data_IF_856483239549
#
_entry.id   IF_856483239549
#
_cell.length_a   1.000
_cell.length_b   1.000
_cell.length_c   1.000
_cell.angle_alpha   90.00
_cell.angle_beta   90.00
_cell.angle_gamma   90.00
#
_symmetry.space_group_name_H-M   'P 1'
#
loop_
_entity.id
_entity.type
_entity.pdbx_description
1 polymer ?
#
# COMPACT_ATOMS: atom_id res chain seq x y z
N UNK A 1 -11.19 24.56 -16.20
CA UNK A 1 -11.01 25.70 -15.53
C UNK A 1 -9.30 26.26 -15.95
N UNK A 2 -9.48 27.00 -17.14
CA UNK A 2 -7.96 27.06 -17.90
C UNK A 2 -7.23 28.82 -17.54
N UNK A 3 -6.53 28.31 -16.20
CA UNK A 3 -5.16 29.10 -15.76
C UNK A 3 -4.01 29.05 -16.75
N UNK A 4 -3.84 30.04 -17.59
CA UNK A 4 -2.65 29.83 -17.91
C UNK A 4 -1.41 30.07 -17.42
N UNK A 5 -0.31 29.87 -17.20
CA UNK A 5 1.10 30.26 -16.82
C UNK A 5 1.16 31.58 -16.54
N UNK A 6 1.71 32.21 -15.54
CA UNK A 6 1.60 34.12 -15.28
C UNK A 6 0.39 35.06 -14.91
N UNK A 7 -0.37 34.12 -14.62
CA UNK A 7 -1.95 35.53 -13.96
C UNK A 7 -1.90 35.20 -13.09
N UNK A 8 -2.47 36.07 -11.89
CA UNK A 8 -2.48 35.97 -10.95
C UNK A 8 -3.87 35.97 -10.58
N UNK A 9 -4.37 34.99 -9.64
CA UNK A 9 -6.03 35.24 -9.29
C UNK A 9 -6.35 35.52 -7.75
N UNK A 10 -7.16 36.61 -7.43
CA UNK A 10 -7.54 37.05 -6.48
C UNK A 10 -9.31 37.38 -6.28
N UNK A 11 -9.40 36.63 -5.16
CA UNK A 11 -10.72 37.04 -4.61
C UNK A 11 -10.78 38.16 -4.25
N UNK A 12 -12.08 38.96 -4.63
CA UNK A 12 -12.94 39.66 -4.02
C UNK A 12 -14.23 39.42 -3.73
N UNK A 13 -14.42 39.71 -2.11
CA UNK A 13 -15.68 39.55 -1.06
C UNK A 13 -16.20 40.60 -2.10
N UNK A 14 -17.65 40.98 -2.15
CA UNK A 14 -18.62 42.04 -2.37
C UNK A 14 -19.94 42.33 -1.03
N UNK A 15 -20.10 42.75 -0.76
CA UNK A 15 -21.50 43.36 0.15
C UNK A 15 -22.35 42.17 0.08
N UNK A 16 -23.19 41.56 0.47
CA UNK A 16 -24.21 40.38 0.67
C UNK A 16 -25.21 41.09 -0.62
N UNK A 17 -25.75 40.57 -1.67
CA UNK A 17 -26.36 40.77 -2.45
C UNK A 17 -26.00 42.02 -3.51
N UNK A 18 -24.68 42.31 -3.37
CA UNK A 18 -24.27 43.32 -4.53
C UNK A 18 -23.28 42.63 -5.60
N UNK A 19 -23.49 42.63 -6.93
CA UNK A 19 -22.55 41.73 -7.94
C UNK A 19 -21.96 43.37 -8.40
N UNK A 20 -20.69 42.73 -9.17
CA UNK A 20 -19.37 43.92 -9.73
C UNK A 20 -20.30 45.32 -10.59
N UNK A 21 -20.82 44.91 -11.24
CA UNK A 21 -21.94 45.94 -11.89
C UNK A 21 -22.97 47.04 -10.81
N UNK A 22 -23.39 46.32 -10.21
CA UNK A 22 -23.96 47.01 -9.55
C UNK A 22 -23.64 47.71 -8.38
N UNK A 23 -22.77 47.25 -7.62
CA UNK A 23 -21.12 47.54 -6.79
C UNK A 23 -20.53 48.74 -7.35
N UNK A 24 -20.00 48.92 -8.79
CA UNK A 24 -19.22 50.24 -9.35
C UNK A 24 -20.34 50.81 -9.74
N UNK A 25 -21.83 51.08 -9.58
CA UNK A 25 -23.16 52.11 -9.90
C UNK A 25 -23.14 52.48 -8.71
N UNK A 26 -23.63 51.73 -7.67
CA UNK A 26 -23.27 52.24 -6.27
C UNK A 26 -22.28 53.23 -5.57
N UNK A 27 -21.27 52.64 -5.55
CA UNK A 27 -20.27 52.92 -4.96
C UNK A 27 -18.77 53.95 -6.08
N UNK A 28 -19.14 53.56 -6.66
CA UNK A 28 -18.05 53.99 -8.32
C UNK A 28 -17.00 53.31 -8.41
N UNK A 29 -16.12 53.32 -9.54
CA UNK A 29 -15.06 53.21 -10.10
C UNK A 29 -13.63 52.97 -8.86
N UNK A 30 -13.30 54.03 -8.47
CA UNK A 30 -12.20 54.32 -7.40
C UNK A 30 -12.83 53.22 -6.20
N UNK A 31 -13.62 53.19 -5.97
CA UNK A 31 -14.08 52.11 -4.28
C UNK A 31 -13.78 50.87 -4.98
N UNK A 32 -14.29 49.75 -5.93
CA UNK A 32 -13.97 48.93 -6.80
C UNK A 32 -12.48 48.74 -7.19
N UNK A 33 -11.77 49.69 -7.27
CA UNK A 33 -10.69 49.19 -7.47
C UNK A 33 -10.09 49.10 -6.22
N UNK A 34 -10.10 50.40 -5.36
CA UNK A 34 -9.34 50.09 -3.88
C UNK A 34 -9.77 48.41 -3.05
N UNK A 35 -11.24 47.87 -3.47
CA UNK A 35 -11.73 46.86 -3.57
C UNK A 35 -10.73 45.52 -4.15
N UNK A 36 -10.46 45.57 -5.16
CA UNK A 36 -9.59 44.94 -6.05
C UNK A 36 -8.42 44.65 -5.78
N UNK A 37 -7.56 45.99 -5.26
CA UNK A 37 -6.32 46.18 -4.70
C UNK A 37 -6.27 45.09 -3.31
N UNK A 38 -7.64 44.88 -2.22
CA UNK A 38 -7.29 44.34 -1.16
C UNK A 38 -7.83 43.31 -1.79
N UNK A 39 -8.09 42.55 -2.40
CA UNK A 39 -8.48 41.55 -2.67
C UNK A 39 -7.38 40.16 -2.58
N UNK A 40 -8.09 39.22 -1.53
CA UNK A 40 -7.58 38.23 -1.07
C UNK A 40 -6.67 37.25 -1.81
N UNK A 41 -5.32 37.35 -1.97
CA UNK A 41 -4.42 36.26 -3.46
C UNK A 41 -5.52 34.86 -2.98
N UNK A 42 -5.88 34.13 -4.27
CA UNK A 42 -6.28 32.66 -4.33
C UNK A 42 -5.30 31.80 -3.17
N UNK A 43 -4.39 32.01 -3.21
CA UNK A 43 -3.26 31.34 -1.70
C UNK A 43 -3.96 30.93 -0.81
N UNK A 44 -4.23 32.01 -0.02
CA UNK A 44 -4.35 32.82 1.04
C UNK A 44 -6.10 32.37 1.31
N UNK A 45 -7.13 32.21 0.43
CA UNK A 45 -7.95 32.28 0.90
C UNK A 45 -8.13 30.61 0.79
N UNK A 46 -7.73 29.79 -0.07
CA UNK A 46 -7.78 28.60 -0.14
C UNK A 46 -7.24 27.71 1.18
N UNK A 47 -6.28 28.15 1.30
CA UNK A 47 -5.77 27.41 2.42
C UNK A 47 -6.92 28.04 4.17
N UNK A 48 -6.85 29.28 3.52
CA UNK A 48 -8.06 29.92 5.11
C UNK A 48 -9.32 28.75 5.32
N UNK A 49 -9.47 28.66 4.08
CA UNK A 49 -10.68 27.90 3.90
C UNK A 49 -11.02 26.27 4.47
N UNK A 50 -9.87 25.36 4.14
CA UNK A 50 -9.16 24.44 4.56
C UNK A 50 -8.68 24.13 5.77
N UNK A 51 -8.24 25.55 6.53
CA UNK A 51 -8.09 25.61 7.99
C UNK A 51 -9.05 25.86 8.92
N UNK A 52 -10.23 26.27 8.61
CA UNK A 52 -11.31 26.48 9.60
C UNK A 52 -11.77 25.68 10.37
N UNK A 53 -11.76 24.32 10.17
CA UNK A 53 -12.20 23.45 10.40
C UNK A 53 -11.25 22.26 10.96
N UNK A 54 -9.84 22.35 11.15
CA UNK A 54 -8.37 21.75 11.05
C UNK A 54 -7.74 22.05 12.46
N UNK A 55 -7.89 21.43 13.62
CA UNK A 55 -6.79 21.86 14.66
C UNK A 55 -5.18 21.87 14.00
N UNK A 56 -4.45 23.40 13.67
CA UNK A 56 -3.18 23.47 13.54
C UNK A 56 -2.38 22.88 13.99
N UNK A 57 -2.57 23.21 16.00
CA UNK A 57 -1.40 22.85 16.67
C UNK A 57 -1.41 21.18 16.89
N UNK A 58 -2.42 20.28 16.67
CA UNK A 58 -2.32 19.18 16.17
C UNK A 58 -1.58 18.40 15.15
N UNK A 59 -0.67 17.18 15.23
CA UNK A 59 -0.29 16.50 14.48
C UNK A 59 -1.27 15.93 13.67
N UNK A 60 -2.29 15.27 14.40
CA UNK A 60 -3.43 14.86 13.40
C UNK A 60 -4.18 16.06 12.32
N UNK A 61 -4.09 16.99 13.05
CA UNK A 61 -4.87 18.10 12.01
C UNK A 61 -3.68 18.65 10.54
N UNK A 62 -2.66 18.49 11.27
CA UNK A 62 -1.23 18.48 10.22
C UNK A 62 -1.61 18.02 9.26
N UNK A 63 -1.55 16.79 9.48
CA UNK A 63 -2.13 15.59 8.30
C UNK A 63 -3.37 15.52 7.73
N UNK A 64 -4.57 16.06 8.41
CA UNK A 64 -5.96 15.78 7.70
C UNK A 64 -5.05 17.29 6.63
N UNK A 65 -5.21 18.39 6.85
CA UNK A 65 -4.79 19.49 5.98
C UNK A 65 -4.45 19.15 5.26
N UNK A 66 -2.81 18.30 5.09
CA UNK A 66 -1.98 17.66 4.27
C UNK A 66 -2.66 16.80 3.11
N UNK A 67 -3.50 15.61 3.18
CA UNK A 67 -4.57 15.10 2.73
C UNK A 67 -5.55 15.55 2.02
N UNK A 68 -6.65 16.54 2.49
CA UNK A 68 -7.45 17.38 2.08
C UNK A 68 -7.08 18.67 0.95
N UNK A 69 -5.72 18.86 1.25
CA UNK A 69 -5.24 20.24 0.54
C UNK A 69 -4.67 19.55 -1.08
N UNK A 70 -4.27 18.29 -1.07
CA UNK A 70 -3.74 17.52 -2.33
C UNK A 70 -4.89 17.28 -3.22
N UNK A 71 -5.28 17.02 -3.38
CA UNK A 71 -6.57 16.72 -4.52
C UNK A 71 -7.28 18.12 -4.75
N UNK A 72 -7.31 19.20 -3.91
CA UNK A 72 -7.41 20.92 -4.55
C UNK A 72 -5.82 21.16 -5.46
N UNK A 73 -4.98 20.91 -4.86
CA UNK A 73 -4.09 21.06 -5.58
C UNK A 73 -3.66 20.50 -6.73
N UNK A 74 -3.84 19.29 -7.05
CA UNK A 74 -3.81 18.63 -8.48
C UNK A 74 -4.47 18.63 -9.06
N UNK A 75 -5.80 19.49 -9.40
CA UNK A 75 -6.51 19.92 -10.07
C UNK A 75 -5.80 21.34 -10.62
N UNK A 76 -4.89 22.09 -10.22
CA UNK A 76 -4.37 23.03 -10.76
C UNK A 76 -3.50 22.74 -12.26
N UNK A 77 -3.38 23.73 -13.03
CA UNK A 77 -2.35 23.40 -14.36
C UNK A 77 -1.08 22.90 -13.85
N UNK A 78 -0.31 22.20 -14.47
CA UNK A 78 1.54 22.19 -13.75
C UNK A 78 1.88 23.75 -14.43
N UNK A 79 2.78 24.05 -13.90
CA UNK A 79 3.74 25.68 -13.46
C UNK A 79 4.10 25.67 -12.55
N UNK A 80 4.73 27.14 -12.24
CA UNK A 80 5.55 27.90 -11.34
C UNK A 80 4.63 27.93 -10.02
N UNK A 81 3.33 28.54 -10.19
CA UNK A 81 1.93 28.79 -9.50
C UNK A 81 1.52 27.62 -8.53
N UNK A 82 1.58 26.11 -9.39
CA UNK A 82 1.18 24.82 -8.25
C UNK A 82 2.41 24.54 -7.77
N UNK A 83 3.66 25.23 -8.35
CA UNK A 83 4.85 24.83 -7.57
C UNK A 83 5.09 25.60 -6.16
N UNK A 84 4.90 26.98 -6.04
CA UNK A 84 4.55 27.69 -4.94
C UNK A 84 3.78 27.52 -4.28
N UNK A 85 2.67 26.52 -4.30
CA UNK A 85 1.29 26.58 -3.83
C UNK A 85 1.47 25.35 -2.59
N UNK A 86 2.27 24.20 -3.29
CA UNK A 86 2.60 23.32 -2.53
C UNK A 86 3.78 23.38 -0.97
N UNK A 87 4.85 24.43 -1.97
CA UNK A 87 5.63 25.18 -0.79
C UNK A 87 5.21 26.14 0.04
N UNK A 88 4.32 26.14 -0.29
CA UNK A 88 3.47 27.40 1.24
C UNK A 88 2.53 26.35 1.95
N UNK A 89 1.88 25.14 1.54
CA UNK A 89 1.15 24.42 2.29
C UNK A 89 2.79 23.26 2.97
N UNK A 90 3.71 23.22 2.20
CA UNK A 90 4.88 22.59 3.32
C UNK A 90 5.46 23.52 4.78
N UNK A 91 5.14 25.14 4.47
CA UNK A 91 5.70 25.74 5.78
C UNK A 91 4.70 25.85 6.54
N UNK A 92 2.83 25.31 6.12
CA UNK A 92 2.49 25.26 7.07
C UNK A 92 1.87 24.03 8.18
N UNK A 93 2.08 22.92 7.07
CA UNK A 93 2.46 21.56 8.26
C UNK A 93 3.91 21.37 8.27
N UNK A 94 4.83 22.16 8.09
CA UNK A 94 5.92 21.66 9.14
C UNK A 94 6.72 21.22 8.67
N UNK A 95 6.55 20.17 7.04
CA UNK A 95 6.92 19.30 6.71
C UNK A 95 7.42 19.70 5.19
N UNK A 96 8.48 19.29 4.66
CA UNK A 96 9.11 19.64 3.75
C UNK A 96 8.05 19.51 2.42
N UNK A 97 8.83 20.26 1.54
CA UNK A 97 7.79 20.47 0.39
C UNK A 97 7.75 19.63 -0.56
N UNK A 98 9.39 18.89 -0.86
CA UNK A 98 9.29 17.78 -1.37
C UNK A 98 8.56 16.22 -0.91
N UNK A 99 7.96 16.48 0.12
CA UNK A 99 7.16 15.00 0.89
C UNK A 99 5.61 15.28 0.63
N UNK A 100 5.48 16.49 0.28
CA UNK A 100 4.05 16.53 -0.12
C UNK A 100 3.82 16.91 -1.36
N UNK A 101 4.21 17.12 -2.44
CA UNK A 101 4.70 17.23 -4.07
C UNK A 101 5.14 15.56 -4.46
N UNK A 102 5.31 15.28 -3.19
CA UNK A 102 5.30 13.69 -3.79
C UNK A 102 4.07 12.85 -3.52
N UNK A 103 3.48 12.81 -4.80
CA UNK A 103 2.95 11.31 -5.06
C UNK A 103 4.19 10.57 -5.03
N UNK A 104 4.15 9.50 -3.68
CA UNK A 104 5.89 8.84 -3.48
C UNK A 104 6.42 8.29 -4.35
N UNK A 105 7.58 9.04 -5.23
CA UNK A 105 8.55 8.20 -5.65
C UNK A 105 8.86 7.29 -4.18
N UNK A 106 9.36 6.17 -4.92
CA UNK A 106 10.05 5.49 -3.23
C UNK A 106 11.54 6.39 -2.74
N UNK A 107 10.95 6.86 -1.62
CA UNK A 107 12.36 6.79 -0.84
C UNK A 107 13.63 6.30 -1.25
N UNK A 108 14.99 6.73 -1.58
CA UNK A 108 16.08 5.57 -1.47
C UNK A 108 16.46 5.31 0.29
N UNK A 109 15.55 4.45 0.58
CA UNK A 109 15.49 3.71 2.12
C UNK A 109 17.18 2.76 1.79
N UNK A 110 18.00 2.62 2.96
CA UNK A 110 18.97 2.04 2.43
C UNK A 110 18.54 0.35 1.88
N UNK A 111 18.96 0.39 0.63
CA UNK A 111 18.62 -1.09 0.67
C UNK A 111 17.64 -2.07 0.92
N UNK A 112 16.50 -1.86 1.26
CA UNK A 112 15.14 -2.64 1.78
C UNK A 112 15.02 -3.25 0.74
N UNK A 113 15.39 -4.85 0.18
CA UNK A 113 14.84 -5.62 -0.32
C UNK A 113 13.54 -5.32 -1.21
N UNK A 114 13.81 -5.44 -2.73
CA UNK A 114 12.49 -5.18 -3.43
C UNK A 114 11.32 -5.60 -2.88
N UNK A 115 10.28 -5.02 -2.68
CA UNK A 115 9.33 -5.05 -2.26
C UNK A 115 8.63 -5.02 -3.92
N UNK A 116 7.77 -6.56 -3.89
CA UNK A 116 6.99 -7.05 -4.86
C UNK A 116 5.48 -5.90 -5.16
N UNK A 117 4.98 -5.90 -6.28
CA UNK A 117 4.54 -5.38 -6.65
C UNK A 117 2.95 -6.16 -5.75
N UNK A 118 2.04 -4.86 -5.14
CA UNK A 118 0.51 -5.51 -4.51
C UNK A 118 0.64 -5.85 -3.11
N UNK A 119 0.67 -5.24 -2.26
CA UNK A 119 -0.53 -5.18 -1.06
C UNK A 119 -1.81 -4.91 -1.57
N UNK A 120 -2.69 -5.21 -2.57
CA UNK A 120 -3.34 -5.59 -2.92
C UNK A 120 -4.66 -6.33 -2.59
N UNK A 121 -5.68 -6.16 -2.55
CA UNK A 121 -6.71 -7.69 -2.52
C UNK A 121 -6.11 -8.83 -2.03
N UNK A 122 -5.43 -9.01 -2.01
CA UNK A 122 -4.41 -10.75 -1.62
C UNK A 122 -4.00 -10.29 -0.48
N UNK A 123 -3.92 -9.24 0.16
CA UNK A 123 -3.36 -9.69 1.60
C UNK A 123 -4.27 -9.55 2.20
N UNK A 124 -5.55 -9.29 2.05
CA UNK A 124 -7.10 -9.69 3.34
C UNK A 124 -7.26 -10.94 2.99
N UNK A 125 -6.73 -11.78 2.12
CA UNK A 125 -7.00 -13.28 2.26
C UNK A 125 -6.03 -14.05 3.08
N UNK A 126 -6.63 -14.82 3.83
CA UNK A 126 -5.54 -15.53 4.51
C UNK A 126 -4.40 -16.65 3.93
N UNK A 127 -3.49 -17.06 4.12
CA UNK A 127 -2.51 -17.24 3.18
C UNK A 127 -2.45 -18.65 2.63
N UNK A 128 -3.00 -19.30 3.58
CA UNK A 128 -3.32 -20.81 2.66
C UNK A 128 -4.31 -20.88 1.83
N UNK A 129 -5.59 -19.85 2.21
CA UNK A 129 -6.39 -19.74 0.35
C UNK A 129 -5.87 -18.93 -0.42
N UNK A 130 -4.91 -17.68 -0.14
CA UNK A 130 -4.18 -17.35 -0.91
C UNK A 130 -3.43 -18.13 -1.94
N UNK A 131 -2.46 -19.00 -1.43
CA UNK A 131 -1.99 -20.04 -2.49
C UNK A 131 -2.87 -21.09 -2.92
N UNK A 132 -3.47 -21.61 -2.00
CA UNK A 132 -4.60 -22.32 -3.30
C UNK A 132 -5.20 -21.48 -4.37
N UNK A 133 -5.62 -20.12 -4.18
CA UNK A 133 -6.47 -19.03 -5.18
C UNK A 133 -5.16 -18.88 -6.24
N UNK A 134 -3.78 -18.79 -5.76
CA UNK A 134 -2.61 -18.76 -6.64
C UNK A 134 -2.60 -20.01 -7.25
N UNK A 135 -2.36 -20.82 -7.26
CA UNK A 135 -2.51 -22.74 -7.63
C UNK A 135 -3.15 -22.62 -8.84
N UNK A 136 -4.61 -22.09 -8.21
CA UNK A 136 -5.52 -22.23 -9.78
C UNK A 136 -5.52 -21.57 -10.38
N UNK A 137 -4.60 -20.11 -9.99
CA UNK A 137 -5.11 -18.92 -11.13
C UNK A 137 -3.60 -19.40 -12.42
N UNK A 138 -2.90 -20.21 -11.63
CA UNK A 138 -2.14 -20.75 -12.98
C UNK A 138 -1.46 -22.46 -12.29
N UNK A 139 -1.58 -22.94 -13.04
CA UNK A 139 -1.58 -24.68 -12.05
C UNK A 139 -0.07 -25.17 -12.45
N UNK A 140 0.31 -24.46 -13.50
CA UNK A 140 2.05 -24.58 -14.05
C UNK A 140 2.52 -24.46 -12.63
N UNK A 141 2.51 -23.70 -11.70
CA UNK A 141 3.27 -23.22 -10.48
C UNK A 141 3.30 -24.40 -9.68
N UNK A 142 3.04 -25.11 -9.67
CA UNK A 142 3.02 -26.62 -8.77
C UNK A 142 4.38 -27.60 -9.77
N UNK A 143 5.07 -27.33 -10.95
CA UNK A 143 5.58 -27.39 -11.30
C UNK A 143 7.14 -27.37 -11.04
N UNK A 144 7.14 -26.02 -10.09
CA UNK A 144 8.50 -25.73 -9.54
C UNK A 144 9.41 -26.64 -8.81
N UNK A 145 10.51 -26.50 -8.70
CA UNK A 145 11.53 -27.36 -8.25
C UNK A 145 11.93 -26.89 -6.88
N UNK A 146 12.08 -25.45 -7.21
CA UNK A 146 12.29 -25.06 -5.93
C UNK A 146 11.04 -24.27 -4.76
N UNK A 147 9.98 -24.97 -4.76
CA UNK A 147 8.90 -24.52 -3.50
C UNK A 147 9.47 -24.91 -2.10
N UNK A 148 9.54 -24.06 -1.71
CA UNK A 148 9.31 -24.67 0.03
C UNK A 148 8.52 -25.66 0.68
N UNK A 149 9.11 -26.74 1.21
CA UNK A 149 8.13 -27.75 1.41
C UNK A 149 7.53 -27.48 3.08
N UNK A 150 8.74 -26.82 4.13
CA UNK A 150 8.35 -27.14 5.50
C UNK A 150 6.66 -26.62 5.74
N UNK A 151 5.99 -26.22 5.12
CA UNK A 151 4.67 -25.81 5.35
C UNK A 151 3.64 -26.58 5.42
N UNK A 152 3.77 -27.83 4.46
CA UNK A 152 3.26 -29.11 4.76
C UNK A 152 3.22 -29.74 6.06
N UNK A 153 3.41 -29.61 6.75
CA UNK A 153 4.17 -29.86 8.61
C UNK A 153 2.67 -29.47 9.25
N UNK A 154 2.23 -28.17 8.80
CA UNK A 154 1.67 -27.03 9.74
C UNK A 154 0.20 -27.84 9.45
N UNK A 155 -0.32 -28.05 11.06
CA UNK A 155 -1.20 -28.51 11.43
C UNK A 155 -2.81 -26.74 11.39
N UNK A 156 -2.63 -26.29 9.76
CA UNK A 156 -3.73 -25.08 9.76
C UNK A 156 -5.13 -26.04 8.50
N UNK A 157 -6.04 -25.38 8.83
CA UNK A 157 -7.03 -25.63 7.52
C UNK A 157 -6.90 -25.30 6.41
N UNK A 158 -6.91 -26.49 5.33
CA UNK A 158 -6.73 -26.42 3.97
C UNK A 158 -4.77 -26.27 3.52
N UNK A 159 -4.09 -27.01 4.46
CA UNK A 159 -3.52 -27.00 4.28
C UNK A 159 -3.19 -28.80 3.26
N UNK A 160 -3.83 -29.81 4.14
CA UNK A 160 -4.33 -30.99 3.59
C UNK A 160 -4.41 -30.90 1.79
N UNK A 161 -5.45 -29.97 1.71
CA UNK A 161 -6.52 -29.40 0.40
C UNK A 161 -4.89 -29.17 -0.58
N UNK A 162 -4.34 -28.18 -0.07
CA UNK A 162 -2.94 -27.63 -0.92
C UNK A 162 -2.35 -28.55 -1.37
N UNK A 163 -1.98 -29.33 -0.37
CA UNK A 163 -0.55 -30.56 -0.43
C UNK A 163 -1.25 -31.44 -1.67
N UNK A 164 -2.34 -31.81 -1.52
CA UNK A 164 -3.37 -32.84 -2.58
C UNK A 164 -3.56 -31.90 -4.11
N UNK A 165 -3.68 -30.42 -4.12
CA UNK A 165 -3.45 -30.05 -5.57
C UNK A 165 -2.36 -29.58 -5.93
N UNK A 166 -1.06 -29.98 -5.10
CA UNK A 166 0.28 -30.16 -5.97
C UNK A 166 0.59 -30.88 -6.20
N UNK A 167 0.45 -32.24 -5.44
CA UNK A 167 0.56 -33.21 -5.99
C UNK A 167 0.09 -33.76 -7.07
N UNK A 168 -1.30 -33.62 -7.39
CA UNK A 168 -2.42 -33.94 -8.19
C UNK A 168 -1.50 -32.84 -9.90
N UNK A 169 -1.24 -31.64 -9.43
CA UNK A 169 -0.50 -30.75 -10.96
C UNK A 169 0.75 -31.47 -11.10
N UNK A 170 1.18 -31.73 -10.38
CA UNK A 170 3.11 -32.27 -10.36
C UNK A 170 2.32 -33.98 -11.27
N UNK A 171 1.79 -34.55 -11.10
CA UNK A 171 1.49 -36.19 -11.30
C UNK A 171 0.74 -35.58 -12.78
N UNK A 172 -0.49 -34.54 -13.31
CA UNK A 172 -0.82 -34.34 -14.05
C UNK A 172 -0.63 -32.75 -14.42
N UNK A 173 0.84 -32.11 -15.22
CA UNK A 173 1.46 -30.63 -15.78
C UNK A 173 0.20 -30.16 -16.58
N UNK A 174 -0.64 -30.66 -17.78
CA UNK A 174 -0.85 -30.40 -18.53
C UNK A 174 -2.72 -29.91 -18.11
N UNK A 175 -3.03 -30.43 -16.52
CA UNK A 175 -4.56 -30.17 -16.34
C UNK A 175 -4.71 -28.69 -16.06
N UNK A 176 -6.06 -28.13 -16.75
CA UNK A 176 -6.53 -26.62 -16.26
C UNK A 176 -7.54 -26.67 -14.78
N UNK A 177 -7.42 -25.64 -14.82
CA UNK A 177 -8.10 -24.70 -13.65
C UNK A 177 -9.70 -25.22 -13.51
N UNK A 178 -9.96 -25.09 -15.08
CA UNK A 178 -11.45 -26.01 -15.08
C UNK A 178 -11.40 -27.75 -14.90
N UNK A 179 -10.62 -28.35 -15.00
CA UNK A 179 -10.25 -29.75 -14.83
C UNK A 179 -10.00 -29.97 -13.47
N UNK A 180 -8.91 -28.84 -12.76
CA UNK A 180 -9.26 -29.37 -11.01
C UNK A 180 -10.57 -28.88 -10.75
N UNK A 181 -11.04 -27.95 -11.02
CA UNK A 181 -12.60 -27.76 -10.34
C UNK A 181 -13.64 -28.44 -10.82
N UNK A 182 -13.60 -29.54 -12.08
CA UNK A 182 -14.51 -30.46 -11.96
C UNK A 182 -14.27 -31.62 -10.57
N UNK A 183 -12.96 -32.03 -10.42
CA UNK A 183 -12.79 -33.24 -9.78
C UNK A 183 -13.02 -32.97 -8.46
N UNK A 184 -12.77 -31.73 -7.95
CA UNK A 184 -13.68 -31.79 -6.94
C UNK A 184 -15.39 -30.90 -6.56
N UNK A 185 -15.84 -31.27 -7.79
CA UNK A 185 -17.55 -30.34 -7.72
C UNK A 185 -18.43 -31.18 -6.99
N UNK A 186 -17.85 -33.11 -6.47
CA UNK A 186 -18.68 -34.03 -5.41
C UNK A 186 -18.17 -33.81 -4.06
N UNK A 187 -16.92 -32.90 -3.87
CA UNK A 187 -16.61 -33.03 -2.41
C UNK A 187 -16.93 -31.38 -1.95
N UNK A 188 -16.81 -31.40 -0.65
CA UNK A 188 -17.09 -30.61 0.47
C UNK A 188 -16.41 -29.17 0.02
N UNK A 189 -14.84 -29.71 -0.24
CA UNK A 189 -13.72 -28.08 -0.73
C UNK A 189 -14.58 -28.02 -1.94
N UNK A 190 -14.85 -28.44 -2.51
CA UNK A 190 -15.37 -27.84 -3.82
C UNK A 190 -16.17 -26.23 -4.75
N UNK A 191 -17.06 -26.36 -3.78
CA UNK A 191 -17.63 -24.61 -3.63
C UNK A 191 -16.31 -23.53 -3.27
N UNK A 192 -15.63 -24.21 -2.38
CA UNK A 192 -14.71 -22.71 -2.01
C UNK A 192 -13.26 -23.00 -2.61
N UNK A 193 -13.38 -23.76 -3.78
CA UNK A 193 -12.25 -23.92 -4.72
C UNK A 193 -12.78 -23.09 -5.72
N UNK A 194 -14.16 -22.47 -5.77
CA UNK A 194 -14.69 -22.22 -6.77
C UNK A 194 -14.83 -21.15 -6.71
N UNK A 195 -15.22 -20.51 -5.81
CA UNK A 195 -14.96 -19.28 -5.09
C UNK A 195 -13.46 -18.74 -5.40
N UNK A 196 -12.94 -19.33 -4.52
CA UNK A 196 -11.02 -18.95 -5.24
C UNK A 196 -10.59 -18.45 -6.27
N UNK A 197 -10.72 -19.83 -7.37
CA UNK A 197 -10.70 -19.26 -8.27
C UNK A 197 -11.26 -18.41 -8.94
N UNK A 198 -12.79 -18.16 -9.15
CA UNK A 198 -13.17 -16.69 -9.50
C UNK A 198 -13.11 -15.42 -9.17
N UNK A 199 -11.93 -15.68 -7.57
CA UNK A 199 -11.58 -14.18 -6.93
C UNK A 199 -10.40 -13.74 -7.55
N UNK A 200 -9.86 -14.70 -8.42
CA UNK A 200 -8.34 -14.55 -8.88
C UNK A 200 -7.91 -14.48 -10.68
N UNK A 201 -9.39 -14.46 -11.48
CA UNK A 201 -9.56 -14.13 -12.71
C UNK A 201 -8.70 -13.09 -13.69
N UNK A 202 -8.75 -12.18 -12.80
CA UNK A 202 -8.55 -10.52 -13.42
C UNK A 202 -6.89 -10.36 -13.23
N UNK A 203 -6.15 -11.33 -12.40
CA UNK A 203 -4.68 -10.79 -11.90
C UNK A 203 -3.99 -11.07 -13.09
N UNK A 204 -2.96 -9.97 -13.48
CA UNK A 204 -2.16 -10.57 -14.92
C UNK A 204 -1.25 -11.45 -14.27
N UNK A 205 -0.78 -11.98 -15.27
CA UNK A 205 0.23 -13.27 -15.03
C UNK A 205 1.56 -13.18 -14.44
N UNK A 206 2.20 -11.46 -14.42
CA UNK A 206 3.41 -11.03 -13.95
C UNK A 206 3.17 -11.14 -12.48
N UNK A 207 4.35 -12.12 -12.09
CA UNK A 207 4.74 -11.94 -10.61
C UNK A 207 4.13 -12.82 -9.96
N UNK A 208 3.27 -13.67 -10.63
CA UNK A 208 2.16 -14.85 -9.82
C UNK A 208 3.11 -15.77 -9.19
N UNK A 209 4.58 -16.25 -9.81
CA UNK A 209 5.01 -17.15 -9.23
C UNK A 209 6.06 -16.51 -8.10
N UNK A 210 6.22 -15.38 -7.82
CA UNK A 210 7.08 -14.98 -6.62
C UNK A 210 6.18 -14.64 -6.11
N UNK A 211 4.56 -14.29 -5.87
CA UNK A 211 3.70 -14.54 -4.87
C UNK A 211 3.52 -15.46 -4.62
N UNK A 212 3.14 -16.64 -5.22
CA UNK A 212 3.19 -17.62 -4.81
C UNK A 212 4.15 -18.37 -4.15
N UNK A 213 5.46 -18.30 -4.07
CA UNK A 213 6.60 -18.75 -3.77
C UNK A 213 6.66 -17.68 -2.01
N UNK A 214 6.49 -16.39 -2.05
CA UNK A 214 6.38 -15.87 -0.86
C UNK A 214 4.94 -15.97 0.06
N UNK A 215 4.30 -16.62 -0.61
CA UNK A 215 3.32 -17.03 0.27
C UNK A 215 3.34 -18.42 1.00
N UNK A 216 3.84 -19.29 -0.08
CA UNK A 216 4.37 -20.36 0.69
C UNK A 216 5.36 -20.03 1.92
N UNK A 217 6.19 -19.40 1.46
CA UNK A 217 7.26 -18.80 2.91
C UNK A 217 6.91 -18.74 3.74
N UNK A 218 5.51 -16.87 3.46
CA UNK A 218 5.30 -16.31 5.09
C UNK A 218 4.38 -18.00 5.68
N UNK A 219 3.67 -19.02 5.65
CA UNK A 219 2.99 -20.14 5.72
C UNK A 219 4.57 -20.72 7.03
N UNK A 220 5.39 -20.59 6.54
CA UNK A 220 6.38 -21.25 7.25
C UNK A 220 7.29 -20.01 8.34
N UNK A 221 6.79 -18.97 7.81
CA UNK A 221 7.64 -18.26 8.47
C UNK A 221 6.54 -16.76 9.81
N UNK A 222 5.30 -17.71 9.85
CA UNK A 222 4.53 -17.32 11.12
C UNK A 222 4.86 -18.39 12.52
N UNK A 223 5.37 -19.55 12.44
CA UNK A 223 5.71 -20.09 13.61
C UNK A 223 7.36 -19.54 14.43
N UNK A 224 8.19 -18.73 13.36
CA UNK A 224 9.10 -18.99 13.85
C UNK A 224 9.33 -16.96 14.29
N UNK A 225 8.17 -16.41 14.00
CA UNK A 225 7.95 -15.18 14.41
C UNK A 225 6.89 -15.22 15.48
N UNK A 226 6.00 -15.95 16.03
CA UNK A 226 5.16 -16.58 17.09
C UNK A 226 6.05 -17.35 17.88
N UNK A 227 6.64 -18.35 17.74
CA UNK A 227 8.27 -18.78 19.01
C UNK A 227 8.59 -17.78 19.13
N UNK A 228 9.96 -16.85 18.38
CA UNK A 228 10.40 -15.89 18.97
C UNK A 228 9.82 -15.11 19.53
N UNK A 229 8.77 -14.51 19.34
CA UNK A 229 7.56 -13.53 20.24
C UNK A 229 7.51 -13.87 21.78
N UNK A 230 7.11 -15.50 21.73
CA UNK A 230 6.86 -16.38 22.84
C UNK A 230 8.10 -16.47 23.80
N UNK A 231 9.50 -16.29 23.36
CA UNK A 231 10.64 -16.67 23.83
C UNK A 231 11.08 -15.53 24.27
N UNK A 232 10.64 -14.48 23.64
CA UNK A 232 11.19 -13.23 23.88
C UNK A 232 10.56 -12.41 24.99
N UNK A 233 8.90 -12.90 25.41
CA UNK A 233 8.00 -12.28 26.18
C UNK A 233 8.10 -13.20 27.26
N UNK A 234 8.47 -14.22 27.21
CA UNK A 234 8.55 -15.23 28.13
C UNK A 234 10.34 -14.60 29.15
N UNK A 235 11.46 -14.23 28.36
CA UNK A 235 12.27 -13.62 28.49
C UNK A 235 12.36 -12.39 29.56
N UNK A 236 11.31 -11.61 28.94
CA UNK A 236 11.01 -10.43 29.64
C UNK A 236 10.09 -10.54 31.58
N UNK A 237 9.34 -11.75 31.20
CA UNK A 237 8.98 -12.26 32.56
C UNK A 237 9.31 -13.18 33.30
N UNK A 238 10.12 -14.13 33.17
CA UNK A 238 11.33 -15.15 33.86
C UNK A 238 12.17 -15.83 33.15
N UNK A 239 13.19 -16.07 33.76
CA UNK A 239 14.17 -16.18 33.21
C UNK A 239 13.69 -17.51 32.48
N UNK A 240 14.79 -17.36 31.19
CA UNK A 240 14.83 -18.76 30.15
C UNK A 240 15.62 -19.62 30.51
N UNK A 241 15.66 -21.03 30.25
CA UNK A 241 16.38 -21.90 30.49
C UNK A 241 17.95 -21.77 29.24
N UNK A 242 18.79 -22.91 29.66
CA UNK A 242 19.84 -22.76 29.27
C UNK A 242 19.21 -23.06 27.49
N UNK A 243 17.96 -23.77 27.67
CA UNK A 243 17.81 -24.48 26.39
C UNK A 243 17.12 -23.97 25.27
N UNK A 244 16.27 -23.15 26.48
CA UNK A 244 15.48 -21.95 25.91
C UNK A 244 16.36 -20.34 25.39
N UNK A 245 17.66 -20.00 25.46
CA UNK A 245 18.57 -19.22 25.46
C UNK A 245 19.07 -19.64 24.38
N UNK A 246 19.69 -21.31 23.93
CA UNK A 246 20.21 -21.63 22.94
C UNK A 246 18.80 -21.68 21.47
N UNK A 247 17.74 -21.97 21.72
CA UNK A 247 16.99 -22.11 20.85
C UNK A 247 16.57 -20.48 20.92
N UNK A 248 16.46 -19.34 21.43
CA UNK A 248 16.67 -18.00 20.83
C UNK A 248 17.44 -17.78 19.94
N UNK A 249 18.90 -18.08 20.19
CA UNK A 249 19.69 -17.81 19.32
C UNK A 249 19.95 -18.17 18.05
N UNK A 250 19.19 -19.62 18.39
CA UNK A 250 19.17 -20.19 16.63
C UNK A 250 17.88 -19.59 16.11
N UNK A 251 17.15 -19.07 16.79
CA UNK A 251 15.77 -18.64 15.84
C UNK A 251 16.52 -17.02 14.88
N UNK A 252 17.15 -16.45 16.07
CA UNK A 252 17.79 -15.30 15.39
C UNK A 252 18.47 -15.51 14.40
N UNK A 253 19.47 -16.41 14.48
CA UNK A 253 20.55 -16.10 13.51
C UNK A 253 19.77 -17.11 11.99
N UNK A 254 18.76 -17.94 12.39
CA UNK A 254 17.54 -18.14 11.01
C UNK A 254 17.28 -17.35 10.88
N UNK A 255 16.54 -16.05 11.37
CA UNK A 255 16.32 -15.29 11.04
C UNK A 255 17.46 -14.10 10.29
N UNK A 256 18.36 -13.86 10.78
CA UNK A 256 19.64 -12.81 10.00
C UNK A 256 19.80 -13.73 8.81
N UNK A 257 20.28 -14.90 8.62
CA UNK A 257 20.59 -15.95 7.32
C UNK A 257 19.37 -15.35 6.18
N UNK A 258 18.08 -15.82 6.49
CA UNK A 258 16.81 -15.24 5.78
C UNK A 258 16.85 -13.75 5.30
N UNK A 259 17.19 -13.03 5.93
CA UNK A 259 17.37 -11.64 5.45
C UNK A 259 18.95 -10.97 4.44
N UNK A 260 19.68 -11.95 4.07
CA UNK A 260 20.85 -11.74 3.29
C UNK A 260 20.49 -12.72 2.33
N UNK A 261 20.16 -12.09 0.95
CA UNK A 261 19.42 -12.85 -0.19
C UNK A 261 21.29 -13.33 -0.72
N UNK A 262 21.28 -14.42 -0.69
CA UNK A 262 22.51 -15.36 -1.82
C UNK A 262 22.81 -14.58 -2.67
N UNK A 263 23.90 -13.67 -3.18
CA UNK A 263 24.42 -13.15 -4.69
C UNK A 263 25.45 -14.25 -4.75
N UNK A 264 25.32 -15.38 -5.83
CA UNK A 264 25.89 -16.24 -6.59
C UNK A 264 27.16 -15.51 -7.46
N UNK A 265 27.80 -14.59 -6.92
CA UNK A 265 28.93 -14.14 -7.41
C UNK A 265 30.13 -14.52 -6.99
N UNK A 266 30.35 -16.00 -7.94
CA UNK A 266 31.73 -16.86 -7.93
C UNK A 266 31.80 -17.28 -9.46
N UNK A 267 32.94 -16.57 -10.35
CA UNK A 267 33.86 -17.35 -10.80
C UNK A 267 33.20 -18.27 -11.89
N UNK A 268 33.67 -18.02 -13.17
CA UNK A 268 34.87 -17.61 -13.69
C UNK A 268 34.86 -17.06 -14.81
#
# INVERSE_FOLDING_TARGET
PQMRDGREARFMFLPEGEDPDSYVRHHGGERFEQLAARATPLSDFLFQCLSEEIDMDSLGGLARLGEEAKPQLDRLPEGLFKEMMYQRLSQMIGVSSTQLKATPPPAPRPRALRRAPGKGFLGTIPPVRRAIALLLSNPRLALREDLPVAWQRLDLPGITLLTELLELLKAQPNLTTAAVLERWRERPEGRHLQKLAGMLLDLPGEGLAVEFEETLRSLTGRDLDLELEQLLEKSRTISLTDTEKAQLKQLLETKSRRATPHDPMEKT
#
